data_IF_376840719023
#
_entry.id   IF_376840719023
#
_cell.length_a   1.000
_cell.length_b   1.000
_cell.length_c   1.000
_cell.angle_alpha   90.00
_cell.angle_beta   90.00
_cell.angle_gamma   90.00
#
_symmetry.space_group_name_H-M   'P 1'
#
loop_
_entity.id
_entity.type
_entity.pdbx_description
1 polymer ?
#
# COMPACT_ATOMS: atom_id res chain seq x y z
N UNK A 1 10.12 11.05 -32.54
CA UNK A 1 10.27 12.39 -31.56
C UNK A 1 9.67 12.00 -29.88
N UNK A 2 10.26 12.20 -29.13
CA UNK A 2 10.12 11.71 -27.84
C UNK A 2 8.97 12.43 -27.04
N UNK A 3 7.97 12.15 -26.54
CA UNK A 3 7.14 12.61 -25.80
C UNK A 3 6.61 11.74 -24.56
N UNK A 4 7.10 11.01 -23.55
CA UNK A 4 5.95 10.54 -22.26
C UNK A 4 5.29 12.07 -21.59
N UNK A 5 4.18 12.06 -21.45
CA UNK A 5 4.04 13.45 -20.95
C UNK A 5 4.53 13.74 -19.57
N UNK A 6 5.72 14.74 -19.23
CA UNK A 6 6.28 15.35 -18.09
C UNK A 6 7.42 14.68 -18.40
N UNK A 7 8.50 14.15 -19.67
CA UNK A 7 9.72 14.22 -19.75
C UNK A 7 10.17 15.24 -20.46
N UNK A 8 9.77 16.50 -20.69
CA UNK A 8 10.44 17.38 -21.16
C UNK A 8 11.52 18.11 -20.14
N UNK A 9 11.05 17.89 -18.74
CA UNK A 9 11.88 18.58 -18.14
C UNK A 9 11.66 17.99 -16.70
N UNK A 10 12.38 18.07 -15.39
CA UNK A 10 11.89 18.24 -14.35
C UNK A 10 10.50 18.89 -13.59
N UNK A 11 10.49 20.11 -14.53
CA UNK A 11 9.61 21.13 -14.15
C UNK A 11 8.35 20.27 -14.54
N UNK A 12 8.43 19.55 -15.90
CA UNK A 12 7.53 19.37 -16.46
C UNK A 12 6.74 18.28 -15.97
N UNK A 13 7.82 17.34 -15.12
CA UNK A 13 7.40 15.77 -14.39
C UNK A 13 6.36 16.86 -13.44
N UNK A 14 6.86 17.55 -12.59
CA UNK A 14 6.27 18.21 -11.53
C UNK A 14 5.25 18.45 -11.88
N UNK A 15 4.68 19.52 -12.90
CA UNK A 15 3.56 20.09 -13.97
C UNK A 15 2.47 19.06 -13.93
N UNK A 16 2.77 17.87 -14.22
CA UNK A 16 2.15 17.05 -14.58
C UNK A 16 1.46 16.28 -13.53
N UNK A 17 2.47 16.02 -12.13
CA UNK A 17 2.18 15.42 -11.27
C UNK A 17 1.05 16.12 -10.65
N UNK A 18 0.84 17.12 -10.64
CA UNK A 18 0.22 18.72 -10.07
C UNK A 18 -1.22 18.36 -11.03
N UNK A 19 -0.83 18.49 -11.85
CA UNK A 19 -2.11 18.12 -12.96
C UNK A 19 -3.08 16.95 -12.74
N UNK A 20 -2.39 15.98 -12.39
CA UNK A 20 -3.63 14.84 -12.23
C UNK A 20 -4.14 15.19 -10.71
N UNK A 21 -3.18 15.43 -9.39
CA UNK A 21 -3.26 15.91 -7.99
C UNK A 21 -4.42 16.66 -7.96
N UNK A 22 -4.54 17.77 -8.79
CA UNK A 22 -5.33 18.76 -8.80
C UNK A 22 -6.73 18.36 -9.63
N UNK A 23 -6.92 17.64 -10.27
CA UNK A 23 -7.87 16.80 -11.36
C UNK A 23 -8.63 16.04 -10.51
N UNK A 24 -8.56 15.05 -9.65
CA UNK A 24 -8.84 14.22 -8.62
C UNK A 24 -9.26 14.76 -7.19
N UNK A 25 -8.58 15.51 -6.83
CA UNK A 25 -9.18 16.53 -5.62
C UNK A 25 -10.17 17.38 -6.13
N UNK A 26 -10.34 18.12 -7.10
CA UNK A 26 -10.95 18.95 -7.72
C UNK A 26 -12.45 18.08 -7.92
N UNK A 27 -12.86 16.96 -7.85
CA UNK A 27 -13.81 15.89 -8.33
C UNK A 27 -14.17 15.09 -7.02
N UNK A 28 -15.36 14.19 -7.36
CA UNK A 28 -15.78 13.34 -6.03
C UNK A 28 -15.19 12.30 -5.98
N UNK A 29 -14.02 11.98 -6.45
CA UNK A 29 -13.24 10.99 -6.45
C UNK A 29 -13.72 10.10 -5.43
N UNK A 30 -14.63 8.54 -5.87
CA UNK A 30 -14.68 7.26 -4.63
C UNK A 30 -13.47 6.81 -3.85
N UNK A 31 -12.13 7.48 -4.45
CA UNK A 31 -10.96 6.56 -4.09
C UNK A 31 -10.49 7.70 -2.55
N UNK A 32 -10.85 9.13 -2.97
CA UNK A 32 -10.07 9.84 -2.13
C UNK A 32 -11.14 9.88 -1.27
N UNK A 33 -12.64 9.85 -1.03
CA UNK A 33 -13.48 9.35 -0.03
C UNK A 33 -13.33 8.20 0.75
N UNK A 34 -12.58 6.89 -0.01
CA UNK A 34 -12.28 5.52 0.52
C UNK A 34 -11.05 6.15 2.02
N UNK A 35 -10.05 6.64 1.08
CA UNK A 35 -9.04 6.89 1.65
C UNK A 35 -9.17 7.72 3.29
N UNK A 36 -10.60 8.68 2.79
CA UNK A 36 -10.67 9.07 4.25
C UNK A 36 -11.33 8.80 5.43
N UNK A 37 -12.16 7.73 4.63
CA UNK A 37 -12.90 6.81 5.55
C UNK A 37 -11.39 5.90 6.01
N UNK A 38 -10.64 5.01 5.86
CA UNK A 38 -10.03 4.70 6.07
C UNK A 38 -8.88 5.32 7.24
N UNK A 39 -8.12 6.95 7.05
CA UNK A 39 -8.00 7.54 7.82
C UNK A 39 -8.58 7.78 9.24
N UNK A 40 -9.95 8.26 8.81
CA UNK A 40 -10.67 8.07 9.71
C UNK A 40 -10.66 7.54 10.72
N UNK A 41 -11.34 6.13 10.46
CA UNK A 41 -10.84 4.72 11.42
C UNK A 41 -9.54 4.83 11.97
N UNK A 42 -8.43 4.88 11.05
CA UNK A 42 -7.40 4.56 11.84
C UNK A 42 -6.90 5.52 12.72
N UNK A 43 -7.51 6.85 12.64
CA UNK A 43 -7.58 8.00 13.78
C UNK A 43 -7.98 7.61 15.05
N UNK A 44 -9.44 6.99 14.85
CA UNK A 44 -10.12 6.96 15.65
C UNK A 44 -10.15 5.89 16.29
N UNK A 45 -9.34 4.38 16.24
CA UNK A 45 -9.51 3.72 17.05
C UNK A 45 -8.38 2.81 17.40
N UNK A 46 -6.72 3.77 16.46
CA UNK A 46 -5.88 2.81 16.35
C UNK A 46 -5.11 4.10 16.93
N UNK A 47 -4.78 5.22 16.23
CA UNK A 47 -3.86 6.68 16.74
C UNK A 47 -4.06 8.21 17.13
N UNK A 48 -5.47 7.94 17.37
CA UNK A 48 -6.07 9.29 17.70
C UNK A 48 -5.59 9.32 19.67
N UNK A 49 -6.00 10.44 19.75
CA UNK A 49 -5.73 11.01 21.48
C UNK A 49 -6.77 10.07 22.68
N UNK A 50 -7.52 9.47 22.31
CA UNK A 50 -8.33 8.54 22.76
C UNK A 50 -7.60 6.80 22.98
N UNK A 51 -7.01 6.60 22.43
CA UNK A 51 -6.01 5.34 22.66
C UNK A 51 -4.84 5.66 22.96
N UNK A 52 -5.03 5.49 24.77
CA UNK A 52 -3.68 5.38 25.47
C UNK A 52 -2.36 4.32 25.17
N UNK A 53 -1.17 4.83 24.76
CA UNK A 53 -0.69 3.77 24.12
C UNK A 53 0.09 2.64 25.27
N UNK A 54 -0.02 1.70 25.17
CA UNK A 54 0.61 0.58 25.77
C UNK A 54 1.93 0.90 25.76
N UNK A 55 2.59 0.53 24.54
CA UNK A 55 3.55 0.20 24.65
C UNK A 55 4.02 1.51 22.99
N UNK A 56 4.83 2.61 23.32
CA UNK A 56 5.09 3.40 22.69
C UNK A 56 6.34 3.15 21.36
N UNK A 57 6.77 2.53 21.31
CA UNK A 57 7.51 1.71 20.10
C UNK A 57 6.10 1.18 19.19
N UNK A 58 5.29 0.34 19.65
CA UNK A 58 4.06 -0.18 18.76
C UNK A 58 3.29 1.43 18.10
N UNK A 59 3.24 1.51 18.82
CA UNK A 59 2.42 2.89 19.28
C UNK A 59 3.22 3.72 18.09
N UNK A 60 4.54 3.97 17.61
CA UNK A 60 4.83 4.67 16.89
C UNK A 60 4.92 4.26 15.63
N UNK A 61 4.88 2.76 15.57
CA UNK A 61 4.79 1.79 14.26
C UNK A 61 3.69 2.04 13.78
N UNK A 62 2.11 2.04 14.53
CA UNK A 62 1.04 2.41 14.37
C UNK A 62 1.22 3.60 13.40
N UNK A 63 1.83 4.74 13.70
CA UNK A 63 1.06 6.07 13.56
C UNK A 63 2.28 6.15 12.10
N UNK A 64 3.64 5.35 12.40
CA UNK A 64 4.15 5.36 10.66
C UNK A 64 3.72 4.99 9.50
N UNK A 65 2.61 4.01 10.00
CA UNK A 65 1.99 2.43 9.07
C UNK A 65 1.06 3.71 7.96
N UNK A 66 -0.01 3.97 9.32
CA UNK A 66 -0.91 5.21 8.78
C UNK A 66 -0.11 6.22 7.97
N UNK A 67 1.30 7.16 8.40
CA UNK A 67 1.89 8.50 7.07
C UNK A 67 2.32 7.54 5.82
N UNK A 68 2.66 6.23 6.03
CA UNK A 68 3.31 5.54 4.74
C UNK A 68 2.12 5.37 3.94
N UNK A 69 1.25 4.91 4.56
CA UNK A 69 -0.05 4.86 3.37
C UNK A 69 -0.86 5.73 3.07
N UNK A 70 -0.81 7.39 3.58
CA UNK A 70 -1.00 8.26 2.88
C UNK A 70 -0.04 8.91 1.99
N UNK A 71 1.32 8.16 2.70
CA UNK A 71 2.40 8.76 1.07
C UNK A 71 2.02 8.08 0.14
N UNK A 72 1.50 6.47 -0.17
CA UNK A 72 1.88 5.44 -0.78
C UNK A 72 0.48 6.13 -2.10
N UNK A 73 -0.92 6.53 -1.45
CA UNK A 73 -1.83 7.27 -1.86
C UNK A 73 -1.26 8.47 -2.52
N UNK A 74 -0.50 9.54 -1.96
CA UNK A 74 -0.35 10.93 -2.67
C UNK A 74 0.54 10.66 -4.38
N UNK A 75 1.60 9.41 -4.17
CA UNK A 75 2.15 9.23 -4.89
C UNK A 75 1.01 8.43 -6.32
N UNK A 76 0.42 7.47 -5.48
CA UNK A 76 -0.87 6.88 -6.66
C UNK A 76 -1.59 8.54 -7.37
N UNK A 77 -2.17 9.08 -6.52
CA UNK A 77 -2.53 10.64 -7.51
C UNK A 77 -2.01 11.60 -7.91
N UNK A 78 -0.37 11.65 -8.14
CA UNK A 78 0.16 11.59 -9.15
C UNK A 78 0.33 11.30 -10.82
N UNK A 79 -0.22 9.50 -10.43
CA UNK A 79 -0.25 8.81 -11.42
C UNK A 79 1.08 8.16 -11.41
N UNK A 80 1.86 8.14 -10.62
CA UNK A 80 3.29 7.12 -10.60
C UNK A 80 3.07 5.83 -10.17
N UNK A 81 2.46 4.95 -11.08
CA UNK A 81 1.80 3.53 -10.73
C UNK A 81 3.26 2.58 -10.04
N UNK A 82 4.26 2.62 -10.23
CA UNK A 82 5.45 2.02 -9.93
C UNK A 82 6.00 2.24 -8.61
N UNK A 83 6.01 3.97 -8.33
CA UNK A 83 6.26 4.35 -6.89
C UNK A 83 5.22 3.97 -5.72
N UNK A 84 4.41 3.63 -6.24
CA UNK A 84 3.07 3.07 -5.51
C UNK A 84 3.60 2.03 -4.36
N UNK A 85 3.27 0.92 -5.06
CA UNK A 85 4.01 -0.11 -4.49
C UNK A 85 5.25 -0.68 -3.51
N UNK A 86 6.27 -0.01 -3.65
CA UNK A 86 7.22 0.05 -3.11
C UNK A 86 7.10 0.81 -0.99
N UNK A 87 6.12 1.52 -1.31
CA UNK A 87 5.54 2.26 -0.49
C UNK A 87 4.43 1.56 0.43
N UNK A 88 3.45 1.00 -0.08
CA UNK A 88 2.54 0.50 0.52
C UNK A 88 3.30 -1.19 1.04
N UNK A 89 4.38 -2.01 0.49
CA UNK A 89 4.64 -2.46 0.87
C UNK A 89 5.48 -2.71 2.67
N UNK A 90 6.19 -1.26 2.64
CA UNK A 90 6.91 -0.55 3.68
C UNK A 90 5.63 -0.28 4.56
N UNK A 91 4.45 -0.02 4.32
CA UNK A 91 3.48 0.04 5.33
C UNK A 91 3.00 -1.07 5.84
N UNK A 92 2.61 -2.00 4.89
CA UNK A 92 1.95 -2.85 5.57
C UNK A 92 3.25 -3.70 6.16
N UNK A 93 4.49 -3.83 6.20
CA UNK A 93 5.59 -4.50 7.09
C UNK A 93 5.47 -3.74 7.98
N UNK A 94 5.27 -2.53 8.38
CA UNK A 94 5.56 -1.72 9.53
C UNK A 94 4.37 -2.05 10.49
N UNK A 95 3.12 -2.25 9.89
CA UNK A 95 1.68 -2.97 10.45
C UNK A 95 1.88 -4.03 11.31
N UNK A 96 2.62 -5.27 10.23
CA UNK A 96 3.10 -6.35 10.81
C UNK A 96 3.99 -5.99 11.96
N UNK A 97 5.08 -5.46 12.11
CA UNK A 97 6.31 -5.20 13.43
C UNK A 97 5.12 -4.95 14.15
N UNK A 98 4.68 -3.75 14.17
CA UNK A 98 3.62 -2.89 15.43
C UNK A 98 2.19 -4.62 16.01
N UNK A 99 2.15 -5.34 15.08
CA UNK A 99 0.87 -6.72 15.80
C UNK A 99 1.64 -7.64 16.40
N UNK A 100 3.03 -8.03 15.76
CA UNK A 100 4.15 -8.96 16.54
C UNK A 100 4.58 -7.99 17.53
N UNK A 101 5.17 -7.29 17.82
CA UNK A 101 5.73 -6.56 18.94
C UNK A 101 4.24 -6.63 20.16
N UNK A 102 3.17 -6.18 19.99
CA UNK A 102 1.80 -5.94 20.74
C UNK A 102 1.96 -7.63 21.12
N UNK A 103 2.15 -8.35 20.54
CA UNK A 103 1.82 -9.75 20.94
C UNK A 103 2.90 -10.37 21.85
N UNK A 104 4.40 -9.96 21.79
CA UNK A 104 5.67 -9.87 22.53
C UNK A 104 5.99 -8.71 22.38
N UNK A 105 6.16 -8.44 24.45
CA UNK A 105 6.94 -7.13 24.47
C UNK A 105 8.26 -6.93 23.94
N UNK A 106 8.89 -7.98 23.98
CA UNK A 106 10.39 -8.24 24.48
C UNK A 106 10.82 -7.93 23.12
N UNK A 107 9.76 -8.30 21.90
CA UNK A 107 10.35 -7.89 20.87
C UNK A 107 10.54 -6.54 20.72
N UNK A 108 9.88 -5.54 21.23
CA UNK A 108 9.99 -4.01 20.90
C UNK A 108 11.50 -3.49 21.87
N UNK A 109 11.66 -4.63 22.73
CA UNK A 109 13.66 -4.22 23.41
C UNK A 109 14.13 -4.86 22.31
N UNK A 110 14.42 -6.06 21.67
CA UNK A 110 15.00 -6.75 21.03
C UNK A 110 15.46 -5.26 19.24
N UNK A 111 14.41 -5.31 19.23
CA UNK A 111 14.43 -4.19 18.56
C UNK A 111 14.46 -2.43 18.39
N UNK A 112 14.96 -2.24 19.80
CA UNK A 112 15.05 -0.76 19.87
C UNK A 112 16.68 -0.99 20.28
N UNK A 113 17.23 -2.37 20.66
CA UNK A 113 18.48 -2.67 20.38
C UNK A 113 19.07 -3.05 19.12
N UNK A 114 18.68 -3.01 18.06
CA UNK A 114 19.50 -3.60 16.91
C UNK A 114 20.98 -3.25 16.66
N UNK A 115 21.08 -1.34 16.61
CA UNK A 115 22.02 -0.85 16.63
C UNK A 115 23.34 -0.68 17.69
N UNK A 116 23.00 -1.51 18.80
CA UNK A 116 24.11 -1.33 19.92
C UNK A 116 25.13 -2.27 20.01
N UNK A 117 25.01 -3.44 19.08
CA UNK A 117 26.17 -4.38 18.92
C UNK A 117 26.19 -5.28 17.69
N UNK A 118 27.10 -6.00 17.46
CA UNK A 118 26.61 -7.26 16.53
C UNK A 118 25.68 -8.05 16.85
N UNK A 119 25.92 -8.72 17.85
CA UNK A 119 25.12 -9.39 18.63
C UNK A 119 23.82 -9.16 18.67
N UNK A 120 23.02 -7.72 19.37
CA UNK A 120 22.00 -7.09 19.34
C UNK A 120 21.32 -6.94 17.22
N UNK A 121 22.20 -6.39 16.70
CA UNK A 121 22.02 -6.67 15.02
C UNK A 121 21.07 -8.12 14.76
N UNK A 122 22.18 -9.40 15.44
CA UNK A 122 22.01 -10.52 14.86
C UNK A 122 20.67 -11.22 15.48
N UNK A 123 20.44 -10.69 16.95
CA UNK A 123 19.17 -11.19 17.64
C UNK A 123 18.04 -10.63 16.92
N UNK A 124 17.58 -9.46 16.69
CA UNK A 124 16.92 -8.44 15.63
C UNK A 124 16.67 -9.56 14.06
N UNK A 125 17.80 -9.36 13.35
CA UNK A 125 17.54 -10.23 12.63
C UNK A 125 17.00 -11.23 12.40
N UNK A 126 17.08 -12.40 13.94
CA UNK A 126 16.33 -13.44 14.08
C UNK A 126 15.01 -13.34 14.32
N UNK A 127 14.94 -12.48 15.16
CA UNK A 127 13.43 -12.35 15.81
C UNK A 127 12.71 -12.08 14.62
N UNK A 128 12.94 -10.96 13.74
CA UNK A 128 12.37 -10.55 12.34
C UNK A 128 13.02 -10.94 11.13
N UNK A 129 13.08 -12.17 11.34
CA UNK A 129 13.68 -13.18 10.13
C UNK A 129 12.60 -12.62 8.64
N UNK A 130 11.61 -12.65 8.91
CA UNK A 130 9.80 -12.97 7.96
C UNK A 130 8.41 -12.57 8.52
N UNK A 131 8.31 -11.25 9.34
CA UNK A 131 7.57 -10.46 10.27
C UNK A 131 6.55 -10.57 9.06
N UNK A 132 6.30 -10.84 7.98
CA UNK A 132 4.79 -10.18 7.19
C UNK A 132 3.97 -11.88 7.25
N UNK A 133 5.41 -12.95 7.20
CA UNK A 133 4.94 -15.02 7.03
C UNK A 133 4.26 -15.00 8.93
N UNK A 134 4.83 -14.12 9.21
CA UNK A 134 4.94 -14.69 11.27
C UNK A 134 3.35 -13.90 11.29
N UNK A 135 3.44 -12.60 10.81
CA UNK A 135 1.99 -12.18 11.22
C UNK A 135 0.86 -12.59 10.41
N UNK A 136 1.44 -13.15 9.38
CA UNK A 136 0.03 -13.80 8.43
C UNK A 136 -0.09 -15.09 9.36
N UNK A 137 0.81 -16.19 9.71
CA UNK A 137 0.58 -17.18 10.52
C UNK A 137 -0.44 -17.52 11.62
N UNK A 138 -0.15 -16.56 12.59
CA UNK A 138 -0.27 -16.16 13.76
C UNK A 138 -2.17 -14.96 13.79
N UNK A 139 -2.03 -14.53 12.37
CA UNK A 139 -3.72 -13.75 12.17
C UNK A 139 -4.21 -14.70 12.15
N UNK A 140 -4.75 -15.91 10.91
CA UNK A 140 -4.89 -16.73 10.17
C UNK A 140 -5.11 -18.41 11.22
N UNK A 141 -4.42 -18.32 12.30
CA UNK A 141 -4.39 -18.97 13.29
C UNK A 141 -5.56 -18.66 14.33
N UNK A 142 -5.62 -17.16 14.55
CA UNK A 142 -6.83 -16.88 15.34
C UNK A 142 -8.18 -16.53 15.05
N UNK A 143 -7.74 -16.47 13.44
CA UNK A 143 -8.97 -15.66 12.48
C UNK A 143 -9.09 -17.07 11.02
N UNK A 144 -9.62 -17.90 11.63
CA UNK A 144 -9.99 -19.08 10.08
C UNK A 144 -10.71 -18.25 8.90
N UNK A 145 -10.82 -16.85 8.52
CA UNK A 145 -11.79 -16.62 7.13
C UNK A 145 -10.13 -16.04 6.38
N UNK A 146 -9.07 -16.46 6.58
CA UNK A 146 -7.86 -16.11 6.12
C UNK A 146 -7.56 -14.88 5.81
N UNK A 147 -7.29 -13.77 6.62
CA UNK A 147 -6.99 -12.87 6.89
C UNK A 147 -5.75 -12.32 6.83
N UNK A 148 -5.01 -13.18 7.53
CA UNK A 148 -3.66 -13.33 7.16
C UNK A 148 -3.36 -13.73 5.98
N UNK A 149 -3.72 -14.89 5.36
CA UNK A 149 -3.64 -15.38 4.03
C UNK A 149 -3.33 -14.39 2.73
N UNK A 150 -4.83 -13.58 2.76
CA UNK A 150 -5.04 -12.32 2.09
C UNK A 150 -4.80 -11.52 1.93
N UNK A 151 -4.05 -10.57 3.55
CA UNK A 151 -2.39 -9.80 3.48
C UNK A 151 -1.70 -9.87 2.94
N UNK A 152 -0.88 -11.35 3.10
CA UNK A 152 0.10 -11.50 2.65
C UNK A 152 -0.06 -11.62 0.87
N UNK A 153 -1.23 -12.04 0.16
CA UNK A 153 -1.02 -11.91 -1.00
C UNK A 153 -0.80 -10.57 -1.51
N UNK A 154 -1.30 -9.68 -0.74
CA UNK A 154 -1.18 -8.12 -1.19
C UNK A 154 0.22 -7.85 -1.26
N UNK A 155 1.23 -8.30 0.16
CA UNK A 155 2.58 -7.93 0.06
C UNK A 155 3.40 -8.55 -1.15
N UNK A 156 2.35 -9.98 -1.11
CA UNK A 156 3.77 -10.30 -2.76
C UNK A 156 2.89 -9.46 -4.08
N UNK A 157 2.10 -9.61 -4.13
CA UNK A 157 1.47 -8.80 -5.21
C UNK A 157 2.05 -7.25 -5.43
N UNK A 158 2.65 -6.56 -4.12
CA UNK A 158 3.38 -5.23 -4.26
C UNK A 158 4.75 -5.52 -4.65
N UNK A 159 5.48 -6.93 -4.74
CA UNK A 159 6.71 -7.47 -5.19
C UNK A 159 6.55 -7.21 -7.10
N UNK A 160 5.38 -7.92 -6.85
CA UNK A 160 5.29 -8.34 -8.71
C UNK A 160 5.33 -6.44 -9.16
N UNK A 161 4.14 -5.96 -9.01
CA UNK A 161 3.68 -5.09 -9.42
C UNK A 161 4.58 -3.44 -9.11
N UNK A 162 5.67 -3.60 -8.29
CA UNK A 162 6.71 -2.27 -8.62
C UNK A 162 7.73 -2.40 -6.99
N UNK A 163 7.38 -3.64 -6.18
CA UNK A 163 8.44 -2.97 -5.00
C UNK A 163 9.98 -3.59 -5.10
N UNK A 164 9.96 -4.32 -6.03
CA UNK A 164 11.30 -4.88 -6.14
C UNK A 164 11.40 -4.69 -8.34
N UNK A 165 13.02 -4.28 -8.91
CA UNK A 165 13.11 -4.62 -9.94
C UNK A 165 12.66 -5.72 -10.44
N UNK A 166 11.90 -5.98 -11.06
CA UNK A 166 11.53 -7.48 -11.44
C UNK A 166 11.17 -7.08 -13.49
N UNK A 167 11.39 -8.59 -14.41
CA UNK A 167 10.91 -8.33 -15.21
C UNK A 167 9.29 -7.41 -15.68
N UNK A 168 8.07 -7.93 -14.84
CA UNK A 168 6.65 -7.29 -15.01
C UNK A 168 7.24 -5.95 -14.56
N UNK A 169 7.50 -5.49 -13.41
CA UNK A 169 7.27 -3.57 -13.04
C UNK A 169 8.22 -3.44 -14.45
N UNK A 170 9.43 -3.46 -15.17
CA UNK A 170 9.85 -2.74 -16.30
C UNK A 170 8.78 -2.67 -17.19
N UNK A 171 8.33 -4.20 -18.00
CA UNK A 171 7.77 -3.88 -19.26
C UNK A 171 6.55 -3.37 -19.23
N UNK A 172 5.38 -3.88 -17.80
CA UNK A 172 4.22 -2.94 -17.29
C UNK A 172 4.16 -1.93 -17.82
N UNK A 173 5.23 -0.92 -18.03
CA UNK A 173 5.47 0.34 -18.16
C UNK A 173 6.21 0.58 -19.34
N UNK A 174 5.90 -0.06 -19.81
CA UNK A 174 6.58 -0.07 -21.26
C UNK A 174 5.88 -0.43 -22.96
N UNK A 175 5.65 0.14 -23.34
CA UNK A 175 5.52 -0.18 -25.00
C UNK A 175 6.37 -0.15 -25.66
N UNK A 176 6.68 -0.94 -26.55
CA UNK A 176 7.46 -1.45 -28.42
C UNK A 176 6.38 -1.57 -29.07
N UNK A 177 7.03 -0.61 -30.03
CA UNK A 177 5.83 -0.36 -31.58
C UNK A 177 7.19 -1.01 -32.56
N UNK A 178 7.00 -1.55 -33.71
CA UNK A 178 7.66 -1.85 -34.74
C UNK A 178 7.29 -0.75 -35.76
N UNK A 179 8.06 -0.24 -36.06
CA UNK A 179 7.58 1.00 -37.50
C UNK A 179 8.15 0.25 -38.55
N UNK A 180 7.38 -0.48 -39.44
CA UNK A 180 7.91 -0.81 -40.46
C UNK A 180 8.04 -0.05 -41.79
N UNK A 181 8.06 1.53 -41.63
CA UNK A 181 7.91 2.20 -42.55
C UNK A 181 9.64 2.95 -42.28
N UNK A 182 9.56 2.71 -41.70
CA UNK A 182 11.70 3.64 -40.87
C UNK A 182 12.26 2.49 -40.51
N UNK A 183 11.91 0.75 -40.32
CA UNK A 183 12.84 0.74 -39.67
C UNK A 183 12.96 0.68 -38.03
N UNK A 184 12.57 1.27 -37.62
CA UNK A 184 12.80 1.21 -36.38
C UNK A 184 12.35 0.96 -35.39
N UNK A 185 12.03 0.43 -34.04
CA UNK A 185 11.39 0.10 -33.06
C UNK A 185 11.29 0.94 -31.95
N UNK A 186 10.28 1.96 -32.01
CA UNK A 186 9.94 2.36 -30.62
C UNK A 186 9.79 1.73 -29.30
N UNK A 187 10.31 2.55 -28.62
CA UNK A 187 10.86 2.46 -27.16
C UNK A 187 10.03 3.44 -26.24
N UNK A 188 8.65 3.30 -25.76
CA UNK A 188 8.12 4.36 -24.91
C UNK A 188 8.04 3.86 -23.47
N UNK A 189 8.22 4.11 -22.78
CA UNK A 189 8.38 4.53 -21.17
C UNK A 189 7.30 4.89 -20.39
N UNK A 190 6.58 4.67 -20.04
CA UNK A 190 5.55 5.69 -18.88
C UNK A 190 5.48 5.64 -17.62
N UNK A 191 5.86 6.95 -17.47
CA UNK A 191 6.17 7.31 -15.81
C UNK A 191 4.98 7.30 -15.25
N UNK A 192 4.03 8.37 -15.88
CA UNK A 192 2.94 9.02 -15.16
C UNK A 192 1.72 8.37 -16.16
N UNK A 193 0.70 7.75 -15.53
CA UNK A 193 -0.74 7.57 -15.94
C UNK A 193 -1.51 9.10 -15.63
N UNK A 194 -2.18 9.24 -16.92
CA UNK A 194 -3.70 9.85 -16.48
C UNK A 194 -4.99 9.08 -15.60
N UNK A 195 -5.53 10.20 -14.88
CA UNK A 195 -6.82 10.26 -14.38
C UNK A 195 -7.50 9.21 -14.62
N UNK A 196 -7.64 8.96 -16.09
CA UNK A 196 -9.08 8.08 -16.17
C UNK A 196 -8.51 6.53 -17.25
N UNK A 197 -7.02 6.53 -17.06
CA UNK A 197 -6.41 5.17 -17.17
C UNK A 197 -6.70 3.95 -16.24
N UNK A 198 -6.64 2.98 -16.74
CA UNK A 198 -6.57 1.62 -16.03
C UNK A 198 -5.69 1.73 -14.98
N UNK A 199 -4.48 1.74 -15.25
CA UNK A 199 -3.20 1.43 -14.65
C UNK A 199 -3.65 2.90 -13.00
N UNK A 200 -3.48 4.09 -13.71
CA UNK A 200 -3.91 4.65 -12.45
C UNK A 200 -4.85 4.28 -11.60
N UNK A 201 -5.84 3.83 -11.91
CA UNK A 201 -7.46 3.77 -10.90
C UNK A 201 -6.91 1.97 -10.33
N UNK A 202 -6.45 0.93 -11.02
CA UNK A 202 -5.74 0.08 -10.46
C UNK A 202 -4.50 0.94 -9.40
N UNK A 203 -3.90 1.09 -9.48
CA UNK A 203 -2.65 2.05 -8.86
C UNK A 203 -3.42 2.46 -7.47
N UNK A 204 -4.70 3.29 -7.42
CA UNK A 204 -5.39 3.67 -6.35
C UNK A 204 -6.20 2.91 -5.13
N UNK A 205 -6.86 1.87 -6.02
CA UNK A 205 -7.30 0.82 -5.95
C UNK A 205 -6.34 -0.01 -4.65
N UNK A 206 -5.18 -0.61 -5.26
CA UNK A 206 -3.72 -0.98 -4.10
C UNK A 206 -3.92 -0.08 -3.33
N UNK A 207 -4.01 1.20 -2.97
CA UNK A 207 -3.25 1.83 -1.90
C UNK A 207 -5.02 1.58 -1.42
N UNK A 208 -5.94 1.90 -1.57
CA UNK A 208 -7.25 1.43 -0.84
C UNK A 208 -7.20 -0.55 -0.44
N UNK A 209 -6.55 -1.30 -0.78
CA UNK A 209 -6.70 -2.46 -0.11
C UNK A 209 -5.68 -2.99 0.74
N UNK A 210 -4.73 -2.12 0.35
CA UNK A 210 -3.04 -2.16 1.13
C UNK A 210 -3.90 -1.58 2.62
N UNK A 211 -4.15 -0.33 2.35
CA UNK A 211 -4.92 0.46 3.62
C UNK A 211 -6.02 -0.26 4.69
N UNK A 212 -7.07 -1.05 3.78
CA UNK A 212 -7.90 -1.96 4.52
C UNK A 212 -7.03 -3.03 5.19
N UNK A 213 -5.95 -3.63 4.63
CA UNK A 213 -5.01 -4.84 5.28
C UNK A 213 -4.38 -4.37 6.53
N UNK A 214 -4.01 -3.20 6.26
CA UNK A 214 -3.24 -2.50 7.69
C UNK A 214 -3.89 -1.49 8.64
N UNK A 215 -5.27 -1.42 8.45
CA UNK A 215 -6.14 -1.06 9.22
C UNK A 215 -6.70 -2.53 10.09
N UNK A 216 -6.94 -3.39 9.38
CA UNK A 216 -6.98 -4.83 9.58
C UNK A 216 -6.31 -5.58 10.50
N UNK A 217 -5.01 -4.93 10.18
CA UNK A 217 -3.81 -5.42 10.87
C UNK A 217 -3.48 -5.06 12.12
N UNK A 218 -3.75 -3.53 12.20
CA UNK A 218 -3.44 -2.77 13.47
C UNK A 218 -4.40 -2.83 14.59
N UNK A 219 -5.61 -3.44 13.76
CA UNK A 219 -6.71 -3.52 14.57
C UNK A 219 -6.54 -4.48 15.59
N UNK A 220 -5.74 -5.70 15.26
CA UNK A 220 -5.75 -6.48 15.82
C UNK A 220 -4.37 -6.13 16.28
N UNK A 221 -3.61 -5.12 16.98
CA UNK A 221 -2.48 -4.94 18.05
C UNK A 221 -3.12 -4.86 19.37
N UNK A 222 -4.39 -4.68 19.45
CA UNK A 222 -5.42 -4.45 20.64
C UNK A 222 -5.85 -6.03 21.05
N UNK A 223 -5.50 -6.16 21.83
CA UNK A 223 -6.49 -7.25 22.76
C UNK A 223 -7.64 -7.80 22.61
N UNK A 224 -8.16 -6.56 22.82
CA UNK A 224 -10.06 -7.58 21.98
C UNK A 224 -10.50 -6.10 21.07
N UNK A 225 -10.82 -6.78 19.95
CA UNK A 225 -11.72 -5.76 18.72
C UNK A 225 -13.13 -5.28 19.25
N UNK A 226 -13.95 -3.96 19.24
CA UNK A 226 -15.12 -4.03 19.71
C UNK A 226 -15.60 -4.02 18.56
N UNK A 227 -17.29 -4.66 18.68
CA UNK A 227 -18.12 -4.49 17.77
C UNK A 227 -18.06 -3.48 16.71
N UNK A 228 -17.90 -2.32 17.23
CA UNK A 228 -17.78 -1.31 16.44
C UNK A 228 -16.84 -0.65 15.48
N UNK A 229 -15.50 -1.62 16.11
CA UNK A 229 -14.58 -1.84 15.00
C UNK A 229 -14.45 -2.63 14.04
N UNK A 230 -15.51 -4.03 14.19
CA UNK A 230 -15.40 -4.94 13.63
C UNK A 230 -16.75 -4.24 12.54
N UNK A 231 -17.50 -3.34 13.01
CA UNK A 231 -18.91 -2.82 12.36
C UNK A 231 -17.97 -2.40 11.04
N UNK A 232 -17.35 -1.06 11.31
CA UNK A 232 -16.57 -0.03 10.67
C UNK A 232 -15.59 -1.01 9.87
N UNK A 233 -14.83 -2.17 9.95
CA UNK A 233 -14.64 -2.45 8.96
C UNK A 233 -15.01 -3.43 8.22
N UNK A 234 -16.29 -3.68 8.16
CA UNK A 234 -17.05 -4.52 7.05
C UNK A 234 -17.38 -3.36 6.32
N UNK A 235 -18.06 -2.36 6.64
CA UNK A 235 -18.22 -1.14 5.79
C UNK A 235 -17.14 -0.57 4.88
N UNK A 236 -16.09 -0.56 5.48
CA UNK A 236 -14.71 -0.41 4.37
C UNK A 236 -14.57 -1.28 3.43
N UNK A 237 -14.71 -2.35 4.00
CA UNK A 237 -14.54 -3.88 3.02
C UNK A 237 -15.77 -4.16 1.83
N UNK A 238 -16.80 -2.99 2.20
CA UNK A 238 -17.71 -3.67 1.23
C UNK A 238 -17.69 -2.31 0.27
N UNK A 239 -17.12 -0.89 0.67
CA UNK A 239 -16.31 0.39 -0.09
C UNK A 239 -15.61 0.13 -1.25
N UNK A 240 -14.89 -1.01 -0.50
CA UNK A 240 -13.83 -1.76 -1.58
C UNK A 240 -14.29 -2.44 -2.41
N UNK A 241 -14.91 -3.48 -2.03
CA UNK A 241 -15.85 -4.17 -3.09
C UNK A 241 -16.43 -3.60 -4.28
N UNK A 242 -16.90 -2.13 -3.92
CA UNK A 242 -17.64 -1.23 -4.88
C UNK A 242 -16.66 -0.72 -5.96
N UNK A 243 -15.69 -0.17 -5.28
CA UNK A 243 -14.80 0.33 -6.26
C UNK A 243 -14.18 -1.02 -7.07
N UNK A 244 -14.05 -2.03 -6.77
CA UNK A 244 -13.41 -3.26 -7.88
C UNK A 244 -14.36 -3.25 -8.87
N UNK A 245 -15.53 -3.28 -8.12
CA UNK A 245 -16.68 -3.80 -9.52
C UNK A 245 -16.90 -2.26 -10.25
N UNK A 246 -16.37 -1.21 -9.78
CA UNK A 246 -16.20 -0.43 -10.56
C UNK A 246 -15.43 0.01 -11.61
N UNK A 247 -14.10 -0.79 -11.41
CA UNK A 247 -12.84 -0.49 -12.20
C UNK A 247 -13.24 -1.62 -13.41
N UNK A 248 -13.86 -2.92 -12.98
CA UNK A 248 -14.39 -4.38 -13.71
C UNK A 248 -15.17 -3.63 -14.86
N UNK A 249 -16.48 -2.73 -14.22
CA UNK A 249 -17.00 -2.11 -15.15
C UNK A 249 -16.96 -1.07 -16.24
N UNK A 250 -15.66 -0.39 -15.99
CA UNK A 250 -15.31 0.96 -16.81
C UNK A 250 -14.41 0.23 -17.45
N UNK A 251 -13.35 -0.87 -17.42
CA UNK A 251 -12.49 -1.15 -18.38
C UNK A 251 -12.34 -3.15 -18.76
N UNK A 252 -13.41 -3.80 -18.25
CA UNK A 252 -13.62 -4.76 -18.46
C UNK A 252 -12.57 -5.65 -17.83
N UNK A 253 -12.93 -7.09 -17.92
CA UNK A 253 -12.55 -8.33 -17.21
C UNK A 253 -11.01 -8.17 -17.40
N UNK A 254 -9.64 -8.05 -16.86
CA UNK A 254 -8.48 -8.07 -17.25
C UNK A 254 -8.11 -9.48 -17.92
N UNK A 255 -7.78 -9.28 -19.32
CA UNK A 255 -7.68 -10.37 -19.95
C UNK A 255 -6.27 -11.42 -19.45
N UNK A 256 -6.32 -12.64 -19.20
CA UNK A 256 -5.85 -13.30 -18.26
C UNK A 256 -4.92 -13.75 -19.13
N UNK A 257 -2.95 -12.59 -19.05
CA UNK A 257 -1.85 -12.75 -19.29
C UNK A 257 -1.04 -14.20 -18.68
#
# INVERSE_FOLDING_TARGET
MFKSNGDDSFRSFLTACNENQDEILAGDSPYVAMMDALDSYLRKHITGPENVPDDLVVHTLRLNARYLLMTGFRIGLTGHAAGVFPTLRTALETACYAYLMSKDEALSDVWMQRDVSSDHLRACKKAFKQPIADARDKIDLLHPNQLGSWMYALYLASIDFGAHPNAKTVTLHTRITDDEMSGMTLFESLALYNTNSFEYERSLLACVETSLAVAIVLSMTHEIATEEMNKELNELNQLKSDLEEMIRLKFGEPEKQ
#
